data_IF_161043178439
#
_entry.id   IF_161043178439
#
_cell.length_a   1.000
_cell.length_b   1.000
_cell.length_c   1.000
_cell.angle_alpha   90.00
_cell.angle_beta   90.00
_cell.angle_gamma   90.00
#
_symmetry.space_group_name_H-M   'P 1'
#
loop_
_entity.id
_entity.type
_entity.pdbx_description
1 polymer ?
#
# COMPACT_ATOMS: atom_id res chain seq x y z
N UNK A 1 27.65 -0.49 5.71
CA UNK A 1 25.98 -1.27 5.17
C UNK A 1 25.92 -2.34 4.81
N UNK A 2 25.22 -3.48 5.44
CA UNK A 2 25.47 -5.08 5.80
C UNK A 2 24.15 -5.40 4.85
N UNK A 3 23.84 -6.35 4.52
CA UNK A 3 22.72 -7.07 4.37
C UNK A 3 22.64 -8.04 5.63
N UNK A 4 21.03 -8.31 6.28
CA UNK A 4 20.94 -9.38 7.01
C UNK A 4 19.78 -10.33 6.49
N UNK A 5 19.49 -11.59 6.50
CA UNK A 5 19.05 -12.31 6.32
C UNK A 5 17.89 -12.73 7.33
N UNK A 6 16.39 -11.93 7.47
CA UNK A 6 15.75 -12.23 8.38
C UNK A 6 14.14 -12.92 8.32
N UNK A 7 13.58 -13.74 9.02
CA UNK A 7 12.48 -14.35 9.01
C UNK A 7 11.44 -12.96 9.82
N UNK A 8 10.60 -12.34 8.72
CA UNK A 8 9.99 -11.47 8.82
C UNK A 8 8.37 -11.73 8.89
N UNK A 9 7.78 -11.69 10.33
CA UNK A 9 6.43 -11.93 10.62
C UNK A 9 5.67 -10.54 10.52
N UNK A 10 4.45 -11.12 9.86
CA UNK A 10 3.16 -10.70 9.96
C UNK A 10 1.80 -10.79 10.72
N UNK A 11 1.42 -10.30 11.43
CA UNK A 11 0.17 -10.23 12.03
C UNK A 11 0.00 -10.85 13.63
N UNK A 12 -0.86 -10.97 14.17
CA UNK A 12 -1.12 -11.82 15.26
C UNK A 12 -1.61 -12.92 15.20
N UNK A 13 -1.24 -13.91 16.44
CA UNK A 13 -1.88 -15.51 16.00
C UNK A 13 -3.29 -15.32 16.31
N UNK A 14 -4.21 -16.03 15.37
CA UNK A 14 -3.91 -17.33 14.71
C UNK A 14 -3.69 -17.10 13.57
N UNK A 15 -3.53 -15.53 13.08
CA UNK A 15 -3.68 -14.84 11.65
C UNK A 15 -2.49 -14.63 11.05
N UNK A 16 -1.17 -15.26 11.26
CA UNK A 16 0.24 -14.74 11.20
C UNK A 16 0.43 -15.23 9.88
N UNK A 17 1.42 -14.46 9.05
CA UNK A 17 2.39 -14.97 7.66
C UNK A 17 4.02 -14.05 8.17
N UNK A 18 4.78 -15.56 7.45
CA UNK A 18 6.07 -15.40 7.73
C UNK A 18 6.57 -15.83 6.66
N UNK A 19 8.01 -14.83 6.70
CA UNK A 19 8.46 -15.05 5.12
C UNK A 19 10.12 -15.01 5.42
N UNK A 20 11.07 -15.31 5.19
CA UNK A 20 12.55 -14.67 4.95
C UNK A 20 12.82 -13.73 3.92
N UNK A 21 13.21 -12.81 4.55
CA UNK A 21 13.80 -11.63 3.73
C UNK A 21 15.12 -10.93 4.10
N UNK A 22 15.68 -10.28 2.96
CA UNK A 22 16.54 -9.69 3.28
C UNK A 22 16.95 -8.44 3.24
N UNK A 23 17.15 -7.95 4.61
CA UNK A 23 17.32 -6.31 4.97
C UNK A 23 18.50 -5.91 5.04
N UNK A 24 18.68 -4.37 3.91
CA UNK A 24 19.76 -3.39 4.59
C UNK A 24 19.44 -3.11 5.93
N UNK A 25 21.05 -3.42 6.69
CA UNK A 25 21.06 -2.88 7.92
C UNK A 25 21.70 -1.09 7.88
N UNK A 26 21.24 -0.44 8.30
CA UNK A 26 21.38 1.23 7.99
C UNK A 26 21.62 1.06 9.37
N UNK A 27 23.03 1.88 10.15
CA UNK A 27 23.35 2.68 11.45
C UNK A 27 22.80 4.33 11.09
N UNK A 28 21.79 4.10 12.03
CA UNK A 28 20.75 5.87 11.85
C UNK A 28 21.18 6.16 13.38
N UNK A 29 21.54 7.65 13.70
CA UNK A 29 21.39 7.90 15.49
C UNK A 29 20.49 8.05 15.72
N UNK A 30 19.21 8.46 15.36
CA UNK A 30 17.90 8.01 15.87
C UNK A 30 17.11 7.73 15.56
N UNK A 31 16.70 6.64 15.14
CA UNK A 31 15.64 5.65 14.26
C UNK A 31 14.18 5.93 14.99
N UNK A 32 13.45 6.70 13.70
CA UNK A 32 12.08 6.33 13.97
C UNK A 32 11.50 5.26 13.48
N UNK A 33 11.79 4.50 13.36
CA UNK A 33 11.11 2.94 12.53
C UNK A 33 11.91 1.81 12.73
N UNK A 34 11.87 0.81 12.97
CA UNK A 34 12.33 -0.76 13.20
C UNK A 34 13.11 -1.28 11.85
N UNK A 35 12.51 -1.01 11.09
CA UNK A 35 12.63 -1.26 9.59
C UNK A 35 11.23 -0.62 8.38
N UNK A 36 12.22 -1.00 6.72
CA UNK A 36 11.44 -0.69 6.15
C UNK A 36 10.74 -1.87 5.33
N UNK A 37 9.69 -1.82 4.44
CA UNK A 37 9.30 -3.10 4.04
C UNK A 37 8.73 -2.78 3.02
N UNK A 38 10.26 -3.15 1.79
CA UNK A 38 9.73 -3.07 0.52
C UNK A 38 8.92 -3.55 -0.20
N UNK A 39 8.13 -3.13 -1.25
CA UNK A 39 7.06 -3.98 -2.03
C UNK A 39 7.33 -5.20 -2.58
N UNK A 40 8.95 -6.21 -2.80
CA UNK A 40 8.52 -7.09 -3.02
C UNK A 40 8.28 -8.07 -1.23
N UNK A 41 8.57 -7.68 -0.21
CA UNK A 41 7.87 -8.14 0.59
C UNK A 41 6.67 -8.24 1.18
N UNK A 42 6.35 -7.35 0.86
CA UNK A 42 4.49 -6.85 1.10
C UNK A 42 4.05 -8.12 -0.45
N UNK A 43 4.95 -8.35 -1.14
CA UNK A 43 4.08 -9.20 -2.25
C UNK A 43 4.24 -10.55 -2.25
N UNK A 44 4.98 -10.99 -1.27
CA UNK A 44 5.40 -12.08 -0.92
C UNK A 44 4.29 -12.78 0.39
N UNK A 45 4.17 -11.82 1.17
CA UNK A 45 2.75 -11.84 2.27
C UNK A 45 1.11 -11.67 1.59
N UNK A 46 1.20 -11.68 -0.21
CA UNK A 46 -0.34 -11.17 -0.49
C UNK A 46 -0.52 -9.87 0.04
N UNK A 47 -0.09 -8.85 0.21
CA UNK A 47 -0.18 -7.99 0.81
C UNK A 47 -0.99 -6.70 0.56
N UNK A 48 -2.33 -6.09 1.19
CA UNK A 48 -3.29 -5.40 0.10
C UNK A 48 -2.99 -4.30 1.62
N UNK A 49 -2.36 -3.34 0.57
CA UNK A 49 -2.03 -2.43 1.13
C UNK A 49 -3.20 -1.08 1.01
N UNK A 50 -3.51 -0.38 2.33
CA UNK A 50 -4.64 0.79 2.44
C UNK A 50 -4.21 1.94 2.93
N UNK A 51 -3.23 2.82 2.29
CA UNK A 51 -2.66 3.84 2.65
C UNK A 51 -3.89 4.77 3.78
N UNK A 52 -4.73 5.27 2.89
CA UNK A 52 -5.79 5.92 3.20
C UNK A 52 -6.45 5.05 4.71
N UNK A 53 -6.57 4.15 5.05
CA UNK A 53 -6.92 4.19 5.96
C UNK A 53 -5.82 3.17 6.79
N UNK A 54 -4.23 3.09 6.64
CA UNK A 54 -3.12 3.08 7.78
C UNK A 54 -3.61 1.31 7.75
N UNK A 55 -4.18 1.10 6.96
CA UNK A 55 -4.22 -0.63 6.96
C UNK A 55 -3.92 -1.39 5.86
N UNK A 56 -3.17 -2.60 6.38
CA UNK A 56 -2.92 -3.52 5.62
C UNK A 56 -3.71 -5.24 5.74
N UNK A 57 -4.22 -6.05 5.23
CA UNK A 57 -4.34 -6.65 4.74
C UNK A 57 -3.28 -8.01 4.21
N UNK A 58 -3.46 -9.30 4.72
CA UNK A 58 -2.39 -10.30 3.98
C UNK A 58 -2.96 -11.50 3.79
N UNK A 59 -2.39 -12.28 3.24
CA UNK A 59 -2.91 -13.90 3.07
C UNK A 59 -2.40 -14.59 4.31
N UNK A 60 -2.84 -15.37 4.91
CA UNK A 60 -2.36 -16.83 5.73
C UNK A 60 -2.53 -17.84 5.72
N UNK A 61 -2.44 -18.89 5.78
CA UNK A 61 -2.94 -19.93 6.14
C UNK A 61 -4.44 -20.13 6.36
N UNK A 62 -4.93 -19.69 7.38
CA UNK A 62 -6.58 -19.28 8.06
C UNK A 62 -7.22 -19.31 7.32
N UNK A 63 -6.59 -18.11 6.41
CA UNK A 63 -7.69 -16.64 5.54
C UNK A 63 -7.25 -15.78 6.17
N UNK A 64 -7.72 -14.50 5.97
CA UNK A 64 -7.12 -12.99 5.37
C UNK A 64 -6.89 -12.45 6.91
N UNK A 65 -5.74 -11.90 7.40
CA UNK A 65 -4.76 -11.44 8.47
C UNK A 65 -4.90 -9.93 7.72
N UNK A 66 -4.72 -9.16 9.12
CA UNK A 66 -4.87 -7.58 8.84
C UNK A 66 -3.78 -6.88 10.25
N UNK A 67 -3.29 -6.13 9.70
CA UNK A 67 -2.52 -5.34 10.63
C UNK A 67 -2.85 -3.72 10.41
N UNK A 68 -3.22 -3.37 11.52
CA UNK A 68 -3.59 -1.88 11.49
C UNK A 68 -2.52 -0.89 12.66
N UNK A 69 -1.38 0.06 11.86
CA UNK A 69 -0.90 1.44 12.49
C UNK A 69 -2.09 1.92 13.70
N UNK A 70 -1.34 2.16 14.85
CA UNK A 70 -1.70 3.07 15.96
C UNK A 70 -2.49 4.24 15.33
N UNK A 71 -3.78 4.32 14.76
CA UNK A 71 -4.24 5.10 14.49
C UNK A 71 -4.57 7.07 14.67
N UNK A 72 -3.77 7.15 16.43
CA UNK A 72 -3.68 8.46 16.56
C UNK A 72 -2.08 8.75 16.47
N UNK A 73 -1.13 7.69 16.54
CA UNK A 73 -0.17 8.33 16.06
C UNK A 73 0.01 8.93 14.62
N UNK A 74 -0.60 7.81 13.79
CA UNK A 74 -0.19 7.57 12.49
C UNK A 74 -1.57 8.77 11.59
N UNK A 75 -2.50 9.28 12.44
CA UNK A 75 -3.12 10.72 11.86
C UNK A 75 -2.55 11.98 12.51
N UNK A 76 -1.40 11.99 13.68
CA UNK A 76 -0.97 13.17 14.17
C UNK A 76 0.24 13.23 12.69
N UNK A 77 1.01 12.52 12.87
CA UNK A 77 2.08 12.33 11.67
C UNK A 77 1.27 12.75 10.49
N UNK A 78 0.15 12.31 9.93
CA UNK A 78 -0.37 12.79 8.61
C UNK A 78 -0.85 13.92 8.66
N UNK A 79 -1.61 14.21 9.67
CA UNK A 79 -1.62 15.98 9.81
C UNK A 79 -0.44 17.07 9.97
N UNK A 80 0.48 16.83 10.78
CA UNK A 80 1.93 17.50 10.71
C UNK A 80 2.55 17.30 9.36
N UNK A 81 2.52 16.56 8.79
CA UNK A 81 3.49 16.40 7.48
C UNK A 81 2.12 16.26 6.04
N UNK A 82 1.67 16.91 5.94
CA UNK A 82 0.50 17.30 4.56
C UNK A 82 1.54 16.91 3.27
N UNK A 83 1.26 15.86 2.23
CA UNK A 83 1.60 15.86 1.19
C UNK A 83 1.36 16.85 0.63
N UNK A 84 2.43 18.04 0.55
CA UNK A 84 2.02 18.87 -0.87
C UNK A 84 2.17 18.55 -2.41
N UNK A 85 1.29 18.24 -2.88
CA UNK A 85 1.24 17.84 -4.07
C UNK A 85 1.86 19.27 -4.61
N UNK A 86 2.92 19.50 -5.24
CA UNK A 86 2.80 20.82 -6.41
C UNK A 86 2.65 20.08 -7.49
N UNK A 87 1.74 20.41 -7.95
CA UNK A 87 1.23 20.75 -9.67
C UNK A 87 2.28 21.68 -10.11
N UNK A 88 2.78 20.39 -10.87
CA UNK A 88 3.98 20.98 -12.28
C UNK A 88 3.00 21.63 -13.02
N UNK A 89 2.70 23.10 -13.83
CA UNK A 89 1.89 23.61 -14.97
C UNK A 89 2.28 22.71 -15.83
N UNK A 90 1.41 22.01 -17.00
CA UNK A 90 1.29 21.51 -18.29
C UNK A 90 1.58 22.16 -18.84
N UNK A 91 3.33 22.17 -19.73
CA UNK A 91 3.48 22.93 -20.78
C UNK A 91 2.38 22.57 -21.76
N UNK A 92 1.53 23.65 -22.28
CA UNK A 92 1.16 23.96 -23.55
C UNK A 92 0.66 22.91 -24.39
N UNK A 93 -0.28 21.90 -23.66
CA UNK A 93 -1.06 20.91 -25.05
C UNK A 93 -2.53 21.00 -24.52
N UNK A 94 -3.52 21.67 -25.56
CA UNK A 94 -4.96 21.99 -25.93
C UNK A 94 -5.28 20.57 -25.09
N UNK A 95 -6.21 20.09 -24.40
CA UNK A 95 -7.11 18.98 -24.09
C UNK A 95 -7.80 18.37 -25.26
N UNK A 96 -7.57 17.10 -25.62
CA UNK A 96 -8.70 16.61 -26.46
C UNK A 96 -9.75 16.36 -26.59
N UNK A 97 -10.80 16.65 -26.78
CA UNK A 97 -12.08 16.59 -26.54
C UNK A 97 -12.32 14.40 -26.71
N UNK A 98 -12.71 13.77 -25.30
CA UNK A 98 -13.05 12.33 -25.50
C UNK A 98 -14.48 12.76 -25.95
N UNK A 99 -15.34 11.84 -27.24
CA UNK A 99 -16.84 12.09 -27.34
C UNK A 99 -16.91 10.63 -26.60
N UNK A 100 -18.22 10.67 -25.69
CA UNK A 100 -18.80 9.70 -24.90
C UNK A 100 -19.66 8.82 -26.78
N UNK A 101 -19.20 7.74 -26.49
CA UNK A 101 -19.78 6.49 -28.13
C UNK A 101 -20.91 6.21 -26.96
N UNK A 102 -22.10 6.12 -26.93
CA UNK A 102 -23.00 5.88 -26.46
C UNK A 102 -23.60 4.69 -26.81
N UNK A 103 -23.61 3.06 -26.37
CA UNK A 103 -23.90 1.76 -26.95
C UNK A 103 -25.60 1.71 -26.35
N UNK A 104 -26.09 1.76 -27.52
CA UNK A 104 -28.02 1.39 -27.70
C UNK A 104 -28.14 -0.12 -27.24
N UNK A 105 -28.31 -0.57 -26.61
CA UNK A 105 -28.79 -1.82 -26.26
C UNK A 105 -29.71 -2.24 -26.89
N UNK A 106 -30.21 -2.73 -28.13
CA UNK A 106 -31.11 -3.09 -28.66
C UNK A 106 -31.92 -4.31 -28.08
N UNK A 107 -33.18 -3.66 -27.65
CA UNK A 107 -34.52 -4.16 -26.82
C UNK A 107 -35.22 -4.95 -28.25
N UNK A 108 -35.03 -6.46 -28.34
CA UNK A 108 -35.68 -7.05 -29.39
C UNK A 108 -37.30 -7.67 -28.27
N UNK A 109 -38.22 -6.93 -28.72
CA UNK A 109 -39.70 -7.95 -28.84
C UNK A 109 -40.62 -7.91 -29.81
N UNK A 110 -40.79 -9.09 -30.44
CA UNK A 110 -41.79 -9.40 -31.67
C UNK A 110 -43.26 -9.39 -30.66
N UNK A 111 -44.32 -8.65 -31.34
CA UNK A 111 -45.30 -9.13 -31.80
C UNK A 111 -45.63 -9.06 -33.39
#
# INVERSE_FOLDING_TARGET
MGIAELDFMVGEPPRTSTIRASFTVVDISEPSYNGLIGCPNLTAVRAIVLPLYLKMKFSTMGGMGKVSRDQNMARRHRENHPVVMKATQPSGKKPRKFSQVERKSKEGNTK
#
